data_IF_536820864871
#
_entry.id   IF_536820864871
#
_cell.length_a   1.000
_cell.length_b   1.000
_cell.length_c   1.000
_cell.angle_alpha   90.00
_cell.angle_beta   90.00
_cell.angle_gamma   90.00
#
_symmetry.space_group_name_H-M   'P 1'
#
loop_
_entity.id
_entity.type
_entity.pdbx_description
1 polymer ?
#
# COMPACT_ATOMS: atom_id res chain seq x y z
N UNK A 1 -75.73 -69.87 -3.21
CA UNK A 1 -74.53 -68.95 -3.21
C UNK A 1 -73.79 -69.21 -4.32
N UNK A 2 -73.83 -68.52 -5.40
CA UNK A 2 -73.38 -68.90 -6.28
C UNK A 2 -71.63 -68.43 -6.26
N UNK A 3 -70.26 -68.81 -7.03
CA UNK A 3 -68.97 -68.83 -6.93
C UNK A 3 -68.81 -67.07 -6.56
N UNK A 4 -69.26 -66.63 -7.94
CA UNK A 4 -68.64 -65.47 -8.10
C UNK A 4 -69.56 -64.09 -7.11
N UNK A 5 -70.42 -64.79 -6.51
CA UNK A 5 -71.23 -64.12 -5.16
C UNK A 5 -70.66 -64.01 -4.35
N UNK A 6 -69.66 -65.29 -3.65
CA UNK A 6 -68.59 -65.01 -2.72
C UNK A 6 -67.27 -65.06 -2.73
N UNK A 7 -66.84 -64.43 -3.98
CA UNK A 7 -65.75 -63.89 -4.27
C UNK A 7 -66.28 -62.52 -3.86
N UNK A 8 -66.83 -61.67 -4.44
CA UNK A 8 -67.45 -60.61 -4.21
C UNK A 8 -68.22 -60.48 -2.93
N UNK A 9 -68.34 -60.91 -2.05
CA UNK A 9 -68.60 -60.56 -0.66
C UNK A 9 -67.02 -60.97 0.35
N UNK A 10 -66.70 -61.99 0.24
CA UNK A 10 -64.95 -61.97 0.56
C UNK A 10 -63.99 -60.72 0.46
N UNK A 11 -64.04 -60.37 -1.08
CA UNK A 11 -63.61 -58.96 -1.27
C UNK A 11 -64.39 -57.50 -0.50
N UNK A 12 -65.39 -57.44 -0.37
CA UNK A 12 -66.33 -56.87 0.40
C UNK A 12 -65.34 -56.68 1.75
N UNK A 13 -65.20 -57.81 2.54
CA UNK A 13 -64.85 -58.34 4.02
C UNK A 13 -63.20 -58.22 3.86
N UNK A 14 -63.25 -58.02 2.78
CA UNK A 14 -61.30 -58.01 2.63
C UNK A 14 -61.17 -55.92 2.91
N UNK A 15 -62.10 -55.43 2.09
CA UNK A 15 -62.28 -54.25 1.89
C UNK A 15 -62.50 -53.24 3.29
N UNK A 16 -63.57 -53.50 3.71
CA UNK A 16 -63.76 -53.41 5.28
C UNK A 16 -63.14 -53.38 6.39
N UNK A 17 -61.97 -54.55 6.14
CA UNK A 17 -60.70 -55.17 6.92
C UNK A 17 -60.00 -53.80 6.46
N UNK A 18 -59.95 -53.23 5.75
CA UNK A 18 -58.45 -52.32 5.04
C UNK A 18 -58.79 -50.86 5.59
N UNK A 19 -60.31 -50.77 5.32
CA UNK A 19 -60.74 -49.34 5.94
C UNK A 19 -60.75 -49.52 7.52
N UNK A 20 -60.22 -49.98 7.71
CA UNK A 20 -60.27 -50.35 9.47
C UNK A 20 -61.33 -50.79 10.44
N UNK A 21 -62.21 -51.37 9.93
CA UNK A 21 -62.93 -52.19 11.04
C UNK A 21 -62.36 -53.22 11.69
N UNK A 22 -62.91 -53.31 12.88
CA UNK A 22 -62.41 -54.75 13.87
C UNK A 22 -62.90 -55.86 13.25
N UNK A 23 -62.30 -57.34 13.32
CA UNK A 23 -62.45 -58.25 12.85
C UNK A 23 -63.58 -58.77 13.66
N UNK A 24 -64.16 -58.49 14.63
CA UNK A 24 -65.46 -58.25 15.37
C UNK A 24 -66.50 -58.18 14.78
N UNK A 25 -66.46 -56.73 14.49
CA UNK A 25 -67.62 -55.95 13.87
C UNK A 25 -68.01 -56.68 12.15
N UNK A 26 -66.87 -56.59 11.47
CA UNK A 26 -67.09 -57.59 10.60
C UNK A 26 -67.45 -58.81 10.32
N UNK A 27 -67.14 -59.77 11.49
CA UNK A 27 -67.39 -60.69 11.56
C UNK A 27 -69.48 -60.89 11.83
N UNK A 28 -69.74 -60.33 12.60
CA UNK A 28 -71.22 -59.59 13.04
C UNK A 28 -71.88 -59.46 11.61
N UNK A 29 -70.98 -58.11 11.15
CA UNK A 29 -71.55 -57.51 9.65
C UNK A 29 -72.00 -58.31 8.69
N UNK A 30 -70.92 -59.58 8.64
CA UNK A 30 -71.75 -60.35 7.64
C UNK A 30 -71.70 -61.76 7.97
N UNK A 31 -72.34 -61.83 9.37
CA UNK A 31 -72.72 -63.41 9.86
C UNK A 31 -71.79 -64.15 9.50
N UNK A 32 -70.21 -64.02 9.78
CA UNK A 32 -69.55 -64.94 9.40
C UNK A 32 -68.84 -65.32 11.16
N UNK A 33 -68.21 -66.68 11.50
CA UNK A 33 -67.62 -66.61 12.52
C UNK A 33 -66.01 -65.91 12.66
N UNK A 34 -65.45 -65.10 13.34
CA UNK A 34 -64.18 -64.82 13.75
C UNK A 34 -63.08 -65.38 12.65
N UNK A 35 -62.91 -66.59 12.68
CA UNK A 35 -61.92 -67.52 11.95
C UNK A 35 -61.87 -67.47 10.78
N UNK A 36 -63.50 -67.43 10.37
CA UNK A 36 -63.52 -67.47 9.04
C UNK A 36 -63.10 -66.11 8.21
N UNK A 37 -63.48 -65.36 8.98
CA UNK A 37 -62.85 -63.86 8.33
C UNK A 37 -62.15 -63.75 8.64
N UNK A 38 -61.03 -63.89 9.16
CA UNK A 38 -59.63 -64.24 9.47
C UNK A 38 -58.71 -65.10 8.33
N UNK A 39 -59.49 -66.09 8.12
CA UNK A 39 -59.05 -66.98 7.09
C UNK A 39 -59.18 -66.53 5.49
N UNK A 40 -60.30 -65.65 5.29
CA UNK A 40 -60.57 -64.78 4.59
C UNK A 40 -59.75 -64.10 4.17
N UNK A 41 -59.37 -63.00 4.92
CA UNK A 41 -58.54 -62.00 4.85
C UNK A 41 -57.28 -62.70 4.31
N UNK A 42 -56.50 -63.68 5.06
CA UNK A 42 -55.60 -64.35 4.83
C UNK A 42 -55.26 -65.20 3.43
N UNK A 43 -56.54 -65.34 3.18
CA UNK A 43 -56.32 -66.03 1.67
C UNK A 43 -56.47 -65.52 0.34
N UNK A 44 -57.34 -63.83 0.87
CA UNK A 44 -57.53 -62.73 -0.53
C UNK A 44 -56.51 -62.15 -0.29
N UNK A 45 -55.82 -61.73 0.83
CA UNK A 45 -54.61 -60.86 0.56
C UNK A 45 -53.64 -61.65 0.44
N UNK A 46 -53.26 -61.73 -1.35
CA UNK A 46 -52.37 -61.59 -2.19
C UNK A 46 -52.01 -59.74 -2.08
N UNK A 47 -50.64 -59.72 -1.28
CA UNK A 47 -49.55 -58.69 -1.42
C UNK A 47 -50.29 -57.36 -1.29
N UNK A 48 -49.93 -56.66 -0.14
CA UNK A 48 -49.17 -55.52 0.32
C UNK A 48 -48.37 -55.94 1.25
N UNK A 49 -46.88 -56.22 0.65
CA UNK A 49 -45.74 -55.91 1.47
C UNK A 49 -45.35 -54.72 1.33
N UNK A 50 -45.29 -53.92 1.92
CA UNK A 50 -44.16 -52.94 2.12
C UNK A 50 -43.34 -53.51 3.15
N UNK A 51 -42.40 -54.61 2.26
CA UNK A 51 -41.52 -55.64 2.53
C UNK A 51 -41.10 -55.23 4.03
N UNK A 52 -41.32 -56.06 4.76
CA UNK A 52 -40.79 -55.84 6.00
C UNK A 52 -39.86 -55.17 6.29
N UNK A 53 -38.55 -55.48 5.40
CA UNK A 53 -36.98 -54.93 5.72
C UNK A 53 -37.26 -53.81 4.99
N UNK A 54 -37.66 -53.05 4.03
CA UNK A 54 -37.99 -52.11 3.20
C UNK A 54 -38.81 -51.04 4.38
N UNK A 55 -39.77 -51.35 5.32
CA UNK A 55 -40.28 -50.52 6.28
C UNK A 55 -39.17 -50.30 7.20
N UNK A 56 -38.76 -51.47 7.51
CA UNK A 56 -38.00 -51.36 8.79
C UNK A 56 -36.83 -50.44 8.70
N UNK A 57 -36.58 -50.80 7.24
CA UNK A 57 -34.97 -49.67 6.27
C UNK A 57 -35.18 -48.12 6.68
N UNK A 58 -36.61 -48.27 6.11
CA UNK A 58 -37.56 -47.09 6.17
C UNK A 58 -36.90 -45.88 7.47
N UNK A 59 -37.50 -47.16 8.33
CA UNK A 59 -38.05 -46.61 9.79
C UNK A 59 -36.23 -46.18 10.32
N UNK A 60 -35.36 -46.99 10.49
CA UNK A 60 -33.91 -46.91 10.42
C UNK A 60 -33.76 -45.64 9.81
N UNK A 61 -33.88 -44.97 8.25
CA UNK A 61 -33.74 -43.90 7.71
C UNK A 61 -34.05 -42.39 8.13
N UNK A 62 -35.28 -42.91 8.63
CA UNK A 62 -36.00 -41.40 9.62
C UNK A 62 -35.17 -41.30 11.12
N UNK A 63 -35.22 -41.94 11.50
CA UNK A 63 -34.58 -42.22 12.41
C UNK A 63 -32.69 -41.58 12.23
N UNK A 64 -32.23 -42.56 11.53
CA UNK A 64 -31.08 -41.17 10.82
C UNK A 64 -31.36 -40.25 10.40
N UNK A 65 -32.19 -39.71 9.90
CA UNK A 65 -32.67 -38.27 9.70
C UNK A 65 -32.95 -37.07 11.05
N UNK A 66 -32.79 -37.69 12.01
CA UNK A 66 -32.73 -37.30 13.59
C UNK A 66 -34.17 -36.78 14.13
N UNK A 67 -35.32 -37.88 12.98
CA UNK A 67 -37.04 -37.63 14.01
C UNK A 67 -36.99 -38.57 14.88
N UNK A 68 -37.59 -37.75 15.93
CA UNK A 68 -37.98 -38.46 17.45
C UNK A 68 -38.46 -39.46 17.08
N UNK A 69 -38.50 -40.43 18.25
CA UNK A 69 -38.64 -41.79 18.06
C UNK A 69 -40.31 -41.47 18.73
N UNK A 70 -41.08 -40.63 19.10
CA UNK A 70 -42.31 -40.57 19.56
C UNK A 70 -42.90 -40.01 18.21
N UNK A 71 -42.17 -39.00 16.94
CA UNK A 71 -42.71 -38.90 15.75
C UNK A 71 -42.76 -39.94 14.65
N UNK A 72 -41.58 -40.80 14.68
CA UNK A 72 -41.59 -42.14 14.22
C UNK A 72 -43.09 -43.25 14.52
N UNK A 73 -43.23 -43.10 16.24
CA UNK A 73 -44.14 -43.78 16.08
C UNK A 73 -45.76 -43.60 15.70
N UNK A 74 -45.43 -41.95 15.38
CA UNK A 74 -47.14 -41.53 15.22
C UNK A 74 -46.86 -41.82 13.42
N UNK A 75 -45.53 -41.71 12.78
CA UNK A 75 -45.46 -41.55 11.28
C UNK A 75 -46.10 -42.96 10.91
N UNK A 76 -45.14 -44.13 11.46
CA UNK A 76 -45.22 -45.25 10.93
C UNK A 76 -46.50 -45.80 11.95
N UNK A 77 -47.47 -45.46 12.90
CA UNK A 77 -48.43 -46.35 13.71
C UNK A 77 -47.70 -47.38 13.97
N UNK A 78 -46.74 -47.43 15.01
CA UNK A 78 -46.21 -48.96 15.44
C UNK A 78 -45.83 -48.76 16.57
N UNK A 79 -46.35 -49.63 17.62
CA UNK A 79 -46.09 -49.40 18.65
C UNK A 79 -44.61 -49.05 19.39
N UNK A 80 -44.41 -48.39 20.55
CA UNK A 80 -43.02 -48.10 20.99
C UNK A 80 -41.57 -48.97 20.93
N UNK A 81 -42.21 -49.92 21.40
CA UNK A 81 -41.25 -51.40 21.66
C UNK A 81 -40.93 -51.56 20.74
N UNK A 82 -41.58 -51.91 19.32
CA UNK A 82 -41.66 -52.20 17.58
C UNK A 82 -40.30 -51.53 17.18
N UNK A 83 -40.40 -50.03 17.20
CA UNK A 83 -39.67 -48.95 16.77
C UNK A 83 -37.76 -49.11 17.87
N UNK A 84 -38.57 -49.43 19.16
CA UNK A 84 -37.34 -49.26 20.09
C UNK A 84 -36.78 -50.54 19.57
N UNK A 85 -37.22 -52.00 19.28
CA UNK A 85 -36.26 -52.82 19.03
C UNK A 85 -35.61 -52.77 17.50
N UNK A 86 -36.07 -52.20 16.80
CA UNK A 86 -35.82 -51.69 15.08
C UNK A 86 -34.79 -51.22 15.29
N UNK A 87 -34.29 -50.18 16.35
CA UNK A 87 -33.77 -49.25 16.45
C UNK A 87 -32.37 -49.63 17.16
N UNK A 88 -32.53 -50.49 18.30
CA UNK A 88 -31.77 -51.36 18.91
C UNK A 88 -30.58 -52.79 18.02
N UNK A 89 -31.90 -53.46 17.09
CA UNK A 89 -31.52 -54.47 15.91
C UNK A 89 -30.54 -54.37 14.68
N UNK A 90 -30.66 -52.73 14.52
CA UNK A 90 -29.81 -52.60 13.18
C UNK A 90 -28.68 -51.62 13.88
N UNK A 91 -28.17 -51.63 15.43
CA UNK A 91 -27.34 -50.61 15.99
C UNK A 91 -27.54 -49.27 15.48
N UNK A 92 -28.71 -48.63 15.16
CA UNK A 92 -29.15 -47.37 14.63
C UNK A 92 -28.82 -46.58 15.50
N UNK A 93 -27.72 -45.79 15.55
CA UNK A 93 -28.05 -44.51 15.40
C UNK A 93 -28.46 -43.40 16.55
N UNK A 94 -27.90 -43.77 18.09
CA UNK A 94 -27.56 -42.90 18.88
C UNK A 94 -26.28 -42.44 19.87
N UNK A 95 -25.71 -44.41 19.98
CA UNK A 95 -24.59 -43.71 20.23
C UNK A 95 -23.81 -43.59 19.18
N UNK A 96 -23.36 -44.08 18.29
CA UNK A 96 -22.50 -43.80 17.09
C UNK A 96 -22.45 -42.55 16.80
N UNK A 97 -23.68 -42.26 16.15
CA UNK A 97 -23.43 -40.72 16.06
C UNK A 97 -23.34 -39.61 17.32
N UNK A 98 -23.61 -39.85 18.19
CA UNK A 98 -23.43 -39.11 19.53
C UNK A 98 -21.62 -38.62 18.99
N UNK A 99 -21.09 -40.53 18.90
CA UNK A 99 -20.06 -40.33 18.93
C UNK A 99 -19.16 -39.45 17.72
N UNK A 100 -19.76 -39.64 16.70
CA UNK A 100 -19.06 -38.86 15.43
C UNK A 100 -19.31 -37.61 15.59
N UNK A 101 -20.91 -36.88 16.02
CA UNK A 101 -20.77 -35.33 16.35
C UNK A 101 -19.68 -34.84 17.75
N UNK A 102 -19.70 -35.38 18.62
CA UNK A 102 -18.45 -35.45 19.34
C UNK A 102 -17.20 -35.51 18.62
N UNK A 103 -16.73 -35.94 17.93
CA UNK A 103 -15.41 -35.92 16.86
C UNK A 103 -15.45 -34.89 16.10
N UNK A 104 -16.30 -34.68 15.39
CA UNK A 104 -16.60 -32.92 14.55
C UNK A 104 -16.44 -31.98 15.39
N UNK A 105 -17.29 -31.79 15.93
CA UNK A 105 -17.29 -30.90 17.59
C UNK A 105 -15.68 -30.59 17.96
N UNK A 106 -14.70 -31.59 18.44
CA UNK A 106 -13.56 -31.50 19.38
C UNK A 106 -12.40 -31.14 17.90
N UNK A 107 -12.79 -32.06 16.79
CA UNK A 107 -11.74 -31.59 15.35
C UNK A 107 -12.12 -30.08 15.55
N UNK A 108 -13.26 -29.45 15.33
CA UNK A 108 -13.50 -28.10 14.74
C UNK A 108 -13.03 -27.13 16.22
N UNK A 109 -12.94 -27.52 17.16
CA UNK A 109 -12.12 -27.22 18.65
C UNK A 109 -10.91 -26.92 18.32
N UNK A 110 -10.16 -28.13 17.51
CA UNK A 110 -8.56 -28.17 17.56
C UNK A 110 -8.49 -27.16 16.54
N UNK A 111 -9.25 -26.74 15.21
CA UNK A 111 -8.92 -26.43 14.19
C UNK A 111 -9.20 -24.71 14.62
N UNK A 112 -10.14 -24.70 15.38
CA UNK A 112 -10.31 -23.13 16.42
C UNK A 112 -8.98 -22.69 17.03
N UNK A 113 -8.56 -23.46 17.77
CA UNK A 113 -7.41 -23.54 18.87
C UNK A 113 -5.92 -23.27 17.84
N UNK A 114 -5.73 -23.84 16.93
CA UNK A 114 -4.70 -23.64 15.53
C UNK A 114 -4.57 -22.86 14.80
N UNK A 115 -5.86 -21.99 14.61
CA UNK A 115 -6.24 -20.95 13.90
C UNK A 115 -6.63 -19.75 15.25
N UNK A 116 -5.47 -20.04 16.37
CA UNK A 116 -5.54 -18.94 17.52
C UNK A 116 -6.36 -18.31 17.94
N UNK A 117 -7.45 -19.28 18.05
CA UNK A 117 -8.80 -18.66 19.33
C UNK A 117 -7.96 -19.15 20.90
N UNK A 118 -8.00 -17.80 21.31
CA UNK A 118 -7.97 -18.30 22.81
C UNK A 118 -8.77 -19.30 23.69
N UNK A 119 -8.63 -20.30 24.62
CA UNK A 119 -9.32 -21.56 25.03
C UNK A 119 -10.36 -20.63 25.99
N UNK A 120 -10.65 -19.19 26.36
CA UNK A 120 -11.36 -18.49 26.75
C UNK A 120 -12.60 -18.53 25.66
N UNK A 121 -12.44 -18.02 24.72
CA UNK A 121 -13.34 -17.95 23.43
C UNK A 121 -14.15 -19.19 23.24
N UNK A 122 -13.29 -20.28 23.30
CA UNK A 122 -13.28 -21.27 23.24
C UNK A 122 -14.42 -21.91 23.75
N UNK A 123 -14.15 -21.53 24.84
CA UNK A 123 -15.23 -21.79 26.24
C UNK A 123 -16.59 -21.02 26.11
N UNK A 124 -16.72 -20.16 25.35
CA UNK A 124 -17.83 -19.62 25.18
C UNK A 124 -18.44 -19.89 23.99
N UNK A 125 -17.77 -19.97 22.79
CA UNK A 125 -18.14 -20.44 21.46
C UNK A 125 -19.44 -22.10 21.53
N UNK A 126 -18.00 -22.48 22.31
CA UNK A 126 -18.73 -24.33 22.21
C UNK A 126 -19.54 -24.79 23.44
N UNK A 127 -19.71 -23.80 24.46
CA UNK A 127 -20.17 -24.28 25.97
C UNK A 127 -20.08 -25.22 26.49
N UNK A 128 -18.53 -25.49 26.42
CA UNK A 128 -17.63 -25.99 27.33
C UNK A 128 -16.52 -25.97 28.03
N UNK A 129 -16.58 -26.74 29.22
CA UNK A 129 -15.33 -26.35 30.24
C UNK A 129 -14.30 -26.28 30.01
N UNK A 130 -13.36 -25.24 30.27
CA UNK A 130 -11.76 -25.15 30.26
C UNK A 130 -11.23 -26.64 30.23
N UNK A 131 -11.41 -27.40 31.07
CA UNK A 131 -10.55 -28.57 31.45
C UNK A 131 -11.12 -29.42 30.26
N UNK A 132 -12.45 -29.52 29.78
CA UNK A 132 -12.06 -30.77 28.69
C UNK A 132 -11.82 -29.90 27.34
N UNK A 133 -11.81 -28.80 27.02
CA UNK A 133 -10.60 -28.23 25.63
C UNK A 133 -9.79 -28.64 25.88
N UNK A 134 -8.85 -27.94 27.30
CA UNK A 134 -7.57 -28.76 27.21
C UNK A 134 -7.51 -30.45 27.21
N UNK A 135 -7.85 -30.92 27.39
CA UNK A 135 -8.04 -32.42 27.32
C UNK A 135 -8.41 -32.93 26.02
N UNK A 136 -9.33 -32.25 25.33
CA UNK A 136 -9.47 -32.54 23.71
C UNK A 136 -8.13 -32.39 23.38
N UNK A 137 -7.34 -30.85 23.25
CA UNK A 137 -6.51 -30.36 22.62
C UNK A 137 -5.00 -31.58 22.99
N UNK A 138 -4.95 -31.73 24.26
CA UNK A 138 -3.82 -32.95 24.27
C UNK A 138 -3.93 -34.23 23.97
N UNK A 139 -5.14 -34.68 23.72
CA UNK A 139 -5.84 -36.21 22.84
C UNK A 139 -5.50 -36.01 21.87
N UNK A 140 -5.32 -34.92 21.31
CA UNK A 140 -5.40 -34.44 19.93
C UNK A 140 -3.66 -34.40 19.09
N UNK A 141 -2.84 -34.37 20.46
CA UNK A 141 -1.63 -34.32 20.17
C UNK A 141 -1.13 -32.48 19.66
N UNK A 142 -2.39 -31.48 20.09
CA UNK A 142 -2.05 -30.42 19.85
C UNK A 142 -1.60 -29.47 21.17
N UNK A 143 -0.07 -29.24 21.15
CA UNK A 143 0.56 -28.52 21.45
C UNK A 143 0.86 -27.02 21.86
N UNK A 144 -0.44 -26.23 22.18
CA UNK A 144 -0.55 -25.01 22.30
C UNK A 144 0.69 -23.92 22.62
N UNK A 145 1.69 -24.67 23.77
CA UNK A 145 2.96 -23.81 24.08
C UNK A 145 3.57 -24.01 23.16
N UNK A 146 3.86 -24.89 21.97
CA UNK A 146 4.36 -24.85 20.89
C UNK A 146 3.96 -24.38 20.00
N UNK A 147 2.68 -23.95 19.23
CA UNK A 147 2.12 -23.64 18.67
C UNK A 147 2.19 -21.61 19.06
N UNK A 148 2.18 -21.63 20.09
CA UNK A 148 2.21 -20.09 20.96
C UNK A 148 3.31 -19.48 20.36
N UNK A 149 4.60 -20.24 20.79
CA UNK A 149 5.73 -20.10 20.32
C UNK A 149 6.29 -19.81 18.76
N UNK A 150 5.90 -20.84 18.21
CA UNK A 150 5.80 -20.36 16.44
C UNK A 150 5.29 -19.45 15.83
N UNK A 151 3.77 -18.99 16.69
CA UNK A 151 3.84 -17.70 16.17
C UNK A 151 3.94 -16.72 16.28
N UNK A 152 4.82 -16.40 18.12
CA UNK A 152 5.74 -15.26 18.27
C UNK A 152 6.60 -15.53 17.40
N UNK A 153 7.46 -16.52 16.84
CA UNK A 153 8.39 -16.45 15.99
C UNK A 153 8.23 -15.70 14.79
N UNK A 154 7.13 -16.11 13.79
CA UNK A 154 6.51 -15.80 13.10
C UNK A 154 6.61 -14.30 13.10
N UNK A 155 5.57 -13.73 13.81
CA UNK A 155 5.03 -12.34 13.92
C UNK A 155 7.15 -11.48 14.57
N UNK A 156 7.59 -12.22 14.78
CA UNK A 156 9.14 -11.93 15.16
C UNK A 156 9.88 -11.26 14.13
N UNK A 157 9.63 -12.48 13.21
CA UNK A 157 10.74 -12.62 11.86
C UNK A 157 10.14 -11.55 10.82
N UNK A 158 8.39 -11.25 11.09
CA UNK A 158 7.83 -10.23 10.12
C UNK A 158 8.12 -8.82 10.77
N UNK A 159 8.27 -8.65 11.74
CA UNK A 159 9.02 -7.08 12.44
C UNK A 159 10.91 -6.97 11.89
N UNK A 160 10.97 -8.06 12.32
CA UNK A 160 12.53 -7.64 11.52
C UNK A 160 12.63 -7.70 10.37
N UNK A 161 11.81 -8.33 9.21
CA UNK A 161 12.07 -8.01 8.04
C UNK A 161 10.98 -6.31 7.33
N UNK A 162 10.32 -6.31 8.32
CA UNK A 162 9.64 -4.93 7.72
C UNK A 162 10.39 -3.94 8.34
N UNK A 163 11.58 -3.91 9.69
CA UNK A 163 12.76 -2.86 10.26
C UNK A 163 13.70 -3.21 8.88
N UNK A 164 13.67 -4.16 8.33
CA UNK A 164 15.01 -4.44 6.80
C UNK A 164 14.78 -3.90 5.62
N UNK A 165 12.89 -3.60 5.49
CA UNK A 165 12.87 -2.93 4.46
C UNK A 165 12.52 -1.25 4.82
N UNK A 166 13.18 -0.70 5.83
CA UNK A 166 13.45 0.75 6.10
C UNK A 166 12.16 0.91 7.05
N UNK A 167 11.12 0.65 7.29
CA UNK A 167 9.87 0.98 8.48
C UNK A 167 10.96 1.52 9.73
N UNK A 168 10.40 2.54 10.60
CA UNK A 168 10.55 2.97 11.43
C UNK A 168 10.51 2.33 12.69
N UNK A 169 11.14 2.30 13.73
CA UNK A 169 10.53 1.79 14.82
C UNK A 169 9.35 2.05 15.34
N UNK A 170 9.14 3.42 15.10
CA UNK A 170 7.70 4.13 15.89
C UNK A 170 6.78 3.60 15.34
N UNK A 171 7.03 3.34 14.08
CA UNK A 171 5.78 2.51 13.19
C UNK A 171 5.35 0.99 13.38
N UNK A 172 6.57 0.56 13.30
CA UNK A 172 6.71 -1.19 13.98
C UNK A 172 6.12 -0.94 15.49
N UNK A 173 6.27 0.36 16.09
CA UNK A 173 5.42 0.11 17.13
C UNK A 173 3.91 0.42 17.38
N UNK A 174 3.69 0.96 16.30
CA UNK A 174 2.10 1.37 16.66
C UNK A 174 1.37 0.43 15.79
N UNK A 175 2.05 -0.20 14.51
CA UNK A 175 1.59 -1.54 13.57
C UNK A 175 1.23 -2.77 14.13
N UNK A 176 2.41 -3.01 15.24
CA UNK A 176 2.60 -4.44 15.97
C UNK A 176 2.01 -4.19 17.66
N UNK A 177 2.03 -3.02 17.81
CA UNK A 177 1.38 -2.57 19.41
C UNK A 177 2.42 -3.06 20.42
N UNK A 178 3.58 -3.39 20.03
CA UNK A 178 4.70 -3.45 20.87
C UNK A 178 5.34 -2.45 21.45
N UNK A 179 5.39 -2.84 22.89
CA UNK A 179 6.99 -1.49 23.07
C UNK A 179 8.14 -1.43 22.74
N UNK A 180 8.73 -0.20 22.52
CA UNK A 180 9.77 -0.12 21.73
C UNK A 180 11.12 -0.92 22.06
N UNK A 181 11.05 -1.26 23.18
CA UNK A 181 11.87 -2.22 23.78
C UNK A 181 11.70 -3.46 23.41
N UNK A 182 10.80 -3.86 23.50
CA UNK A 182 10.63 -5.03 22.76
C UNK A 182 10.75 -5.33 21.60
N UNK A 183 10.51 -4.64 20.43
CA UNK A 183 11.16 -4.71 19.26
C UNK A 183 12.76 -4.59 18.91
N UNK A 184 12.62 -3.13 19.80
CA UNK A 184 14.41 -3.72 20.10
C UNK A 184 15.20 -4.53 20.28
N UNK A 185 14.77 -5.72 21.43
CA UNK A 185 15.18 -6.75 21.70
C UNK A 185 14.47 -7.45 20.88
N UNK A 186 13.67 -7.97 20.15
CA UNK A 186 13.45 -8.79 19.15
C UNK A 186 14.49 -8.66 17.71
N UNK A 187 14.85 -7.54 17.18
CA UNK A 187 15.64 -7.55 16.89
C UNK A 187 16.95 -8.01 16.96
N UNK A 188 17.41 -7.31 18.15
CA UNK A 188 18.52 -7.93 18.69
C UNK A 188 18.71 -9.83 18.90
N UNK A 189 17.88 -10.17 19.30
CA UNK A 189 17.17 -11.79 19.66
C UNK A 189 17.51 -12.45 18.16
N UNK A 190 17.22 -11.80 16.98
CA UNK A 190 17.35 -11.89 15.89
C UNK A 190 19.01 -12.21 15.14
N UNK A 191 19.83 -11.67 15.71
CA UNK A 191 20.97 -11.06 15.27
C UNK A 191 21.44 -9.73 14.30
N UNK A 192 19.99 -9.53 14.50
CA UNK A 192 20.04 -7.56 13.46
C UNK A 192 20.16 -6.41 14.25
N UNK A 193 21.48 -5.74 14.01
CA UNK A 193 21.59 -4.44 15.04
C UNK A 193 20.58 -3.37 14.21
N UNK A 194 19.40 -2.20 14.60
CA UNK A 194 18.47 -1.75 14.45
C UNK A 194 19.65 -0.18 13.74
N UNK A 195 20.91 0.02 13.91
CA UNK A 195 21.84 0.47 14.12
C UNK A 195 22.07 0.36 12.60
N UNK A 196 22.51 -1.26 12.42
CA UNK A 196 23.35 -1.40 10.67
C UNK A 196 22.42 -1.18 9.82
N UNK A 197 20.78 -1.60 10.08
CA UNK A 197 19.88 -1.90 9.21
C UNK A 197 20.05 -0.19 8.77
N UNK A 198 19.85 0.58 9.65
CA UNK A 198 20.14 2.07 9.27
C UNK A 198 20.96 2.41 8.26
N UNK A 199 22.46 2.18 8.53
CA UNK A 199 23.58 2.33 8.20
C UNK A 199 23.76 1.96 6.58
N UNK A 200 23.14 0.49 6.73
CA UNK A 200 23.14 -0.26 5.18
C UNK A 200 21.84 0.45 4.38
N UNK A 201 20.45 0.69 4.68
CA UNK A 201 19.66 1.70 4.06
C UNK A 201 20.21 3.02 3.25
N UNK A 202 20.86 3.35 4.41
CA UNK A 202 21.95 4.87 3.78
C UNK A 202 22.82 4.59 2.42
N UNK A 203 23.64 3.76 2.91
CA UNK A 203 24.45 3.51 1.88
C UNK A 203 23.51 2.85 0.54
N UNK A 204 22.71 1.89 0.46
CA UNK A 204 21.85 1.88 -0.67
C UNK A 204 21.44 3.17 -1.21
N UNK A 205 20.49 3.82 -0.75
CA UNK A 205 20.20 5.37 -0.63
C UNK A 205 21.24 6.10 -1.37
N UNK A 206 21.86 5.76 -0.99
CA UNK A 206 23.60 7.11 -1.25
C UNK A 206 24.23 6.60 -2.59
N UNK A 207 24.25 4.77 -2.90
CA UNK A 207 24.93 4.48 -4.08
C UNK A 207 24.05 4.66 -5.12
N UNK A 208 22.25 4.87 -4.91
CA UNK A 208 21.68 5.60 -6.15
C UNK A 208 21.61 6.69 -6.67
N UNK A 209 21.67 7.57 -5.56
CA UNK A 209 22.18 9.05 -6.15
C UNK A 209 23.14 8.71 -6.62
N UNK A 210 24.37 8.21 -5.99
CA UNK A 210 25.76 7.72 -7.27
C UNK A 210 25.47 7.97 -8.61
N UNK A 211 24.43 7.26 -8.64
CA UNK A 211 24.71 6.70 -9.82
C UNK A 211 23.37 7.65 -10.43
N UNK A 212 22.51 7.93 -10.14
CA UNK A 212 21.94 9.14 -10.85
C UNK A 212 22.83 10.01 -11.33
N UNK A 213 23.40 10.85 -10.55
CA UNK A 213 24.26 11.70 -10.53
C UNK A 213 25.89 11.52 -11.79
N UNK A 214 25.91 10.21 -11.72
CA UNK A 214 26.88 9.60 -13.17
C UNK A 214 26.10 9.39 -14.29
N UNK A 215 24.98 9.18 -14.54
CA UNK A 215 23.74 9.32 -15.21
C UNK A 215 23.83 11.07 -15.63
N UNK A 216 24.45 11.55 -15.00
CA UNK A 216 23.95 13.25 -15.58
C UNK A 216 22.71 13.87 -14.98
N UNK A 217 22.75 13.36 -13.51
CA UNK A 217 21.41 14.43 -12.96
C UNK A 217 22.32 15.15 -12.40
N UNK A 218 21.73 16.39 -12.75
CA UNK A 218 21.92 17.83 -11.30
C UNK A 218 21.71 17.64 -10.00
N UNK A 219 22.68 17.91 -9.33
CA UNK A 219 22.64 18.03 -7.94
C UNK A 219 21.04 18.73 -7.24
N UNK A 220 21.09 19.86 -8.16
CA UNK A 220 19.39 20.61 -7.73
C UNK A 220 18.26 19.50 -8.35
N UNK A 221 18.42 18.60 -9.16
CA UNK A 221 17.34 17.77 -9.62
C UNK A 221 17.28 16.55 -8.91
N UNK A 222 18.34 15.61 -8.37
CA UNK A 222 18.59 14.93 -7.55
C UNK A 222 18.13 15.62 -5.76
N UNK A 223 18.15 16.71 -5.69
CA UNK A 223 17.69 16.80 -4.47
C UNK A 223 16.00 17.31 -3.93
N UNK A 224 15.77 17.38 -5.05
CA UNK A 224 13.80 17.46 -5.09
C UNK A 224 13.49 15.95 -5.45
N UNK A 225 14.30 15.22 -6.12
CA UNK A 225 13.78 13.80 -6.57
C UNK A 225 13.64 13.03 -4.94
N UNK A 226 15.12 13.18 -4.45
CA UNK A 226 15.32 12.33 -3.27
C UNK A 226 14.98 13.32 -1.80
N UNK A 227 14.41 14.26 -2.12
CA UNK A 227 13.72 15.27 -0.82
C UNK A 227 15.11 15.58 0.33
N UNK A 228 16.39 15.77 -0.12
CA UNK A 228 17.17 15.84 0.09
C UNK A 228 17.77 17.56 -0.03
N UNK A 229 18.93 18.03 1.27
CA UNK A 229 19.70 19.24 0.66
C UNK A 229 20.28 19.43 -0.22
N UNK A 230 20.20 20.00 -1.55
CA UNK A 230 21.32 20.15 -2.42
C UNK A 230 22.86 20.09 -1.82
N UNK A 231 23.27 20.84 -0.73
CA UNK A 231 24.30 20.74 0.18
C UNK A 231 24.66 19.33 0.61
N UNK A 232 23.61 18.43 0.60
CA UNK A 232 24.23 16.84 1.70
C UNK A 232 24.05 15.79 0.37
N UNK A 233 23.41 16.29 -1.08
CA UNK A 233 23.58 15.22 -2.30
C UNK A 233 25.48 16.07 -2.53
N UNK A 234 25.90 17.09 -2.82
CA UNK A 234 26.73 17.65 -2.63
C UNK A 234 28.03 17.07 -2.08
N UNK A 235 27.66 16.54 -0.65
CA UNK A 235 28.48 16.40 0.21
C UNK A 235 28.70 14.44 -0.26
N UNK A 236 27.50 13.63 -0.31
CA UNK A 236 27.57 12.22 -1.07
C UNK A 236 28.54 12.60 -2.48
N UNK A 237 28.35 13.12 -3.31
CA UNK A 237 29.09 13.06 -4.37
C UNK A 237 30.64 13.39 -3.90
N UNK A 238 31.10 14.07 -3.20
CA UNK A 238 32.16 14.09 -2.80
C UNK A 238 33.07 12.77 -2.30
N UNK A 239 31.89 12.29 -1.31
CA UNK A 239 32.59 11.06 -0.25
C UNK A 239 32.51 10.19 -1.83
N UNK A 240 31.59 9.82 -2.79
CA UNK A 240 32.06 8.91 -3.90
C UNK A 240 32.60 9.17 -4.94
N UNK A 241 33.58 10.32 -4.81
CA UNK A 241 34.49 10.77 -5.50
C UNK A 241 34.32 11.54 -6.89
N UNK A 242 32.86 12.03 -7.19
CA UNK A 242 32.12 12.56 -7.83
C UNK A 242 32.19 14.03 -7.34
N UNK A 243 33.52 14.60 -7.73
CA UNK A 243 34.12 15.92 -8.05
C UNK A 243 33.37 16.54 -9.65
N UNK A 244 32.81 17.57 -9.06
CA UNK A 244 32.41 18.39 -9.92
C UNK A 244 33.45 19.25 -10.63
N UNK A 245 33.94 18.60 -12.28
CA UNK A 245 34.73 19.08 -13.00
C UNK A 245 35.27 20.70 -12.29
N UNK A 246 36.75 20.94 -12.35
CA UNK A 246 36.97 22.10 -11.45
C UNK A 246 37.42 22.53 -12.95
N UNK A 247 36.31 23.90 -13.37
CA UNK A 247 37.09 24.84 -14.37
C UNK A 247 38.10 24.93 -14.57
N UNK A 248 38.84 24.50 -15.86
CA UNK A 248 40.75 24.10 -15.34
C UNK A 248 41.15 25.89 -15.29
N UNK A 249 42.03 25.87 -14.53
CA UNK A 249 42.35 27.21 -14.64
C UNK A 249 42.74 28.44 -15.65
N UNK A 250 43.05 27.66 -16.54
CA UNK A 250 42.52 27.93 -18.14
C UNK A 250 41.31 28.77 -18.33
N UNK A 251 40.87 28.08 -18.23
CA UNK A 251 39.29 28.31 -18.43
C UNK A 251 39.12 29.57 -17.75
N UNK A 252 39.16 29.65 -16.64
CA UNK A 252 39.18 30.45 -15.45
C UNK A 252 39.97 31.69 -15.86
N UNK A 253 41.08 31.97 -16.02
CA UNK A 253 41.82 32.89 -16.48
C UNK A 253 41.73 33.44 -18.19
N UNK A 254 41.14 32.66 -19.03
CA UNK A 254 40.41 32.98 -20.29
C UNK A 254 39.72 33.67 -19.88
N UNK A 255 38.56 33.76 -18.72
CA UNK A 255 36.97 34.15 -18.56
C UNK A 255 37.30 35.65 -17.95
N UNK A 256 38.41 35.69 -17.13
CA UNK A 256 39.04 36.72 -15.69
C UNK A 256 39.55 37.81 -16.85
N UNK A 257 40.30 37.10 -18.26
CA UNK A 257 41.00 37.90 -19.17
C UNK A 257 39.70 38.09 -19.66
N UNK A 258 38.71 37.85 -20.13
CA UNK A 258 37.45 38.65 -21.15
C UNK A 258 36.87 39.92 -20.35
N UNK A 259 36.86 39.04 -19.18
CA UNK A 259 36.09 40.41 -18.29
C UNK A 259 36.90 41.27 -17.94
N UNK A 260 38.40 41.43 -18.31
CA UNK A 260 38.85 42.41 -18.17
C UNK A 260 38.87 43.33 -19.30
N UNK A 261 39.17 42.81 -20.66
CA UNK A 261 39.02 43.74 -21.42
C UNK A 261 37.92 43.99 -21.93
N UNK A 262 36.86 43.72 -21.55
CA UNK A 262 35.51 44.42 -21.41
C UNK A 262 35.68 45.86 -20.39
N UNK A 263 35.98 45.41 -18.94
CA UNK A 263 35.87 46.32 -17.99
C UNK A 263 37.00 47.92 -18.57
N UNK A 264 38.56 47.14 -19.41
CA UNK A 264 39.50 48.01 -19.76
C UNK A 264 38.46 49.24 -21.37
N UNK A 265 37.33 48.21 -21.82
CA UNK A 265 36.56 48.65 -23.15
C UNK A 265 35.44 49.62 -22.90
N UNK A 266 35.52 50.04 -21.51
CA UNK A 266 34.73 50.91 -20.70
C UNK A 266 33.12 50.36 -20.66
N UNK A 267 33.21 48.90 -20.61
CA UNK A 267 32.16 48.14 -19.91
C UNK A 267 32.01 48.62 -18.36
N UNK A 268 30.74 49.12 -18.26
CA UNK A 268 30.61 49.21 -16.30
C UNK A 268 31.03 47.73 -15.51
N UNK A 269 31.02 48.06 -14.36
CA UNK A 269 31.00 46.29 -13.52
C UNK A 269 29.45 46.38 -13.27
N UNK A 270 28.37 46.65 -13.92
CA UNK A 270 27.03 46.26 -13.86
C UNK A 270 26.49 45.31 -14.79
N UNK A 271 26.96 46.00 -15.72
CA UNK A 271 26.52 45.11 -17.15
C UNK A 271 27.55 43.97 -17.80
N UNK A 272 29.18 44.24 -16.75
CA UNK A 272 29.84 42.80 -17.22
C UNK A 272 28.95 41.73 -16.15
N UNK A 273 28.07 42.13 -15.27
CA UNK A 273 27.79 41.23 -14.12
C UNK A 273 26.98 40.76 -15.05
N UNK A 274 26.18 41.07 -15.77
CA UNK A 274 24.87 40.85 -16.14
C UNK A 274 25.67 39.72 -17.78
N UNK A 275 26.48 40.45 -18.43
CA UNK A 275 26.77 39.44 -19.19
C UNK A 275 27.50 38.27 -18.99
N UNK A 276 28.21 38.50 -17.97
CA UNK A 276 28.62 36.91 -17.53
C UNK A 276 28.06 36.32 -16.27
N UNK A 277 26.91 36.36 -16.33
CA UNK A 277 26.30 35.91 -15.01
C UNK A 277 26.73 35.60 -14.10
N UNK A 278 27.23 36.43 -13.32
CA UNK A 278 28.26 36.99 -12.02
C UNK A 278 27.51 38.15 -11.22
N UNK A 279 27.36 38.05 -10.09
CA UNK A 279 27.90 39.13 -8.72
C UNK A 279 28.55 39.72 -9.17
N UNK A 280 28.11 41.58 -9.49
CA UNK A 280 29.02 42.58 -9.09
C UNK A 280 30.21 42.42 -7.92
N UNK A 281 30.08 41.75 -6.81
CA UNK A 281 31.32 41.79 -6.70
C UNK A 281 32.03 40.46 -6.74
N UNK A 282 32.00 39.57 -7.63
CA UNK A 282 33.00 39.14 -8.28
C UNK A 282 33.85 39.54 -9.43
N UNK A 283 32.86 40.85 -10.32
CA UNK A 283 33.59 41.64 -11.27
C UNK A 283 34.76 41.93 -10.54
N UNK A 284 34.16 43.09 -9.61
CA UNK A 284 35.31 43.67 -8.91
C UNK A 284 36.42 43.35 -8.25
N UNK A 285 36.24 41.67 -7.83
CA UNK A 285 37.23 40.57 -7.25
C UNK A 285 38.24 40.64 -8.70
N UNK A 286 38.02 40.44 -9.75
CA UNK A 286 38.63 40.23 -10.77
C UNK A 286 39.19 41.43 -11.22
N UNK A 287 38.63 42.44 -11.42
CA UNK A 287 39.29 44.01 -11.35
C UNK A 287 40.35 44.43 -10.36
N UNK A 288 40.38 44.42 -9.09
CA UNK A 288 40.96 44.10 -8.37
C UNK A 288 42.49 43.05 -8.21
N UNK A 289 42.11 41.98 -9.14
CA UNK A 289 43.24 40.61 -8.75
C UNK A 289 44.21 40.99 -9.90
N UNK A 290 43.30 42.16 -11.05
CA UNK A 290 43.97 42.40 -12.29
C UNK A 290 44.48 43.94 -12.47
N UNK A 291 44.70 44.33 -10.78
CA UNK A 291 45.28 46.22 -10.74
C UNK A 291 44.50 46.75 -11.09
N UNK A 292 43.34 46.74 -11.61
CA UNK A 292 42.18 47.93 -11.81
C UNK A 292 41.18 48.73 -10.65
N UNK A 293 41.56 49.62 -9.97
CA UNK A 293 40.78 50.08 -9.14
C UNK A 293 39.16 50.77 -9.66
N UNK A 294 38.62 51.04 -8.59
CA UNK A 294 37.25 50.98 -9.12
C UNK A 294 37.01 52.86 -9.10
N UNK A 295 37.84 53.47 -8.54
CA UNK A 295 37.87 55.09 -9.17
C UNK A 295 38.44 54.65 -10.45
N UNK A 296 39.41 54.40 -10.91
CA UNK A 296 39.97 54.36 -12.61
C UNK A 296 38.98 53.96 -13.08
N UNK A 297 38.26 52.98 -13.01
CA UNK A 297 37.39 52.10 -13.95
C UNK A 297 36.22 53.29 -14.04
N UNK A 298 35.76 53.27 -12.79
CA UNK A 298 34.37 54.88 -13.10
C UNK A 298 35.38 55.86 -14.10
N UNK A 299 36.58 56.51 -13.68
CA UNK A 299 36.73 57.54 -14.63
C UNK A 299 36.65 57.43 -16.13
N UNK A 300 37.63 55.90 -16.14
CA UNK A 300 37.58 55.57 -17.40
C UNK A 300 36.39 55.59 -18.71
N UNK A 301 35.07 54.93 -17.87
CA UNK A 301 33.84 55.04 -18.54
C UNK A 301 33.28 56.32 -18.51
N UNK A 302 33.69 57.38 -17.65
CA UNK A 302 32.84 58.41 -17.86
C UNK A 302 33.90 59.78 -18.62
N UNK A 303 35.05 59.16 -19.11
CA UNK A 303 36.01 59.73 -20.23
C UNK A 303 35.28 58.93 -21.42
N UNK A 304 35.24 57.68 -21.90
CA UNK A 304 34.91 57.46 -23.03
C UNK A 304 33.10 58.11 -23.09
N UNK A 305 32.61 57.64 -22.44
CA UNK A 305 31.39 57.95 -22.40
C UNK A 305 31.19 59.95 -23.12
N UNK A 306 32.06 60.65 -22.12
CA UNK A 306 32.20 62.42 -22.40
C UNK A 306 32.72 62.19 -23.81
N UNK A 307 33.31 61.24 -24.46
CA UNK A 307 34.08 61.73 -25.71
C UNK A 307 33.07 61.54 -26.79
N UNK A 308 32.23 59.86 -26.47
CA UNK A 308 31.18 59.89 -26.96
C UNK A 308 30.42 61.04 -27.66
N UNK A 309 29.89 61.69 -26.36
CA UNK A 309 29.16 63.04 -26.47
C UNK A 309 29.43 63.91 -26.97
N UNK A 310 31.02 64.25 -27.36
CA UNK A 310 31.64 65.39 -27.59
C UNK A 310 31.60 64.83 -29.31
N UNK A 311 31.71 63.54 -29.43
CA UNK A 311 31.71 62.77 -31.14
C UNK A 311 30.28 63.06 -31.35
N UNK A 312 29.17 63.12 -31.21
CA UNK A 312 28.06 63.13 -30.91
C UNK A 312 27.79 64.53 -31.72
N UNK A 313 27.91 65.76 -30.95
CA UNK A 313 27.83 66.87 -30.98
C UNK A 313 28.74 67.91 -31.70
N UNK A 314 29.73 66.89 -32.29
CA UNK A 314 30.40 67.21 -33.72
C UNK A 314 30.03 66.63 -34.92
N UNK A 315 29.26 65.94 -34.65
CA UNK A 315 28.53 65.76 -35.95
C UNK A 315 27.15 65.59 -36.07
N UNK A 316 26.74 66.67 -35.25
CA UNK A 316 25.59 68.22 -35.53
C UNK A 316 24.30 67.60 -34.59
N UNK A 317 24.05 66.71 -34.15
CA UNK A 317 23.13 66.11 -32.92
C UNK A 317 23.19 67.57 -31.57
N UNK A 318 21.62 67.94 -31.59
CA UNK A 318 21.62 68.95 -30.62
C UNK A 318 21.65 68.35 -29.47
N UNK A 319 21.85 69.47 -28.63
CA UNK A 319 22.12 69.52 -27.31
C UNK A 319 20.88 68.27 -26.26
N UNK A 320 19.53 68.82 -27.06
CA UNK A 320 18.69 68.27 -26.76
C UNK A 320 18.02 67.16 -26.66
N UNK A 321 18.86 66.49 -28.15
CA UNK A 321 18.96 64.88 -28.41
C UNK A 321 19.84 64.02 -27.47
N UNK A 322 21.37 64.90 -27.36
CA UNK A 322 22.28 64.31 -26.95
C UNK A 322 21.22 63.65 -24.94
N UNK A 323 20.68 64.96 -24.51
CA UNK A 323 20.28 64.72 -23.23
C UNK A 323 19.38 63.52 -22.94
N UNK A 324 18.62 63.28 -24.06
CA UNK A 324 18.00 61.83 -24.08
C UNK A 324 18.44 60.35 -24.47
N UNK A 325 19.25 60.99 -25.05
CA UNK A 325 20.46 59.42 -25.58
C UNK A 325 21.26 59.12 -24.12
N UNK A 326 21.77 59.86 -23.76
CA UNK A 326 22.72 60.02 -22.30
C UNK A 326 22.30 59.71 -20.89
N UNK A 327 20.92 60.29 -20.87
CA UNK A 327 20.46 60.42 -19.71
C UNK A 327 20.75 61.71 -18.83
N UNK A 328 21.92 62.89 -19.50
CA UNK A 328 22.81 63.30 -18.61
C UNK A 328 22.02 65.26 -18.42
N UNK A 329 22.24 65.26 -17.50
CA UNK A 329 21.55 67.07 -17.49
C UNK A 329 22.16 67.99 -18.53
N UNK A 330 21.37 68.58 -19.06
CA UNK A 330 21.79 69.86 -20.11
C UNK A 330 22.80 70.71 -20.16
N UNK A 331 22.86 70.97 -18.38
CA UNK A 331 24.28 71.42 -17.57
C UNK A 331 25.85 70.63 -17.96
N UNK A 332 25.27 69.10 -17.60
CA UNK A 332 26.56 68.54 -17.61
C UNK A 332 27.20 68.52 -19.27
N UNK A 333 26.11 68.29 -20.43
CA UNK A 333 26.40 68.37 -21.52
C UNK A 333 26.89 69.69 -21.94
N UNK A 334 26.88 70.73 -21.57
CA UNK A 334 27.56 72.33 -21.68
C UNK A 334 28.54 71.84 -21.07
N UNK A 335 28.97 71.74 -19.59
CA UNK A 335 30.24 71.27 -19.35
C UNK A 335 31.11 69.96 -20.14
N UNK A 336 30.55 69.02 -20.56
CA UNK A 336 31.73 68.31 -21.78
C UNK A 336 31.70 69.08 -23.07
N UNK A 337 30.90 70.05 -23.49
CA UNK A 337 31.46 70.80 -24.62
C UNK A 337 32.58 71.79 -24.33
N UNK A 338 32.64 72.39 -23.33
CA UNK A 338 33.25 73.46 -23.07
C UNK A 338 34.67 72.44 -23.23
N UNK A 339 34.61 71.34 -22.30
CA UNK A 339 36.02 70.74 -22.05
C UNK A 339 36.36 70.68 -23.16
N UNK A 340 35.71 70.37 -23.96
CA UNK A 340 36.22 69.31 -25.45
C UNK A 340 36.37 70.46 -26.31
N UNK A 341 36.96 71.31 -26.08
CA UNK A 341 36.95 72.99 -26.92
C UNK A 341 35.61 73.41 -28.13
N UNK A 342 34.38 73.19 -27.82
CA UNK A 342 33.41 72.53 -28.65
C UNK A 342 32.41 73.88 -28.10
N UNK A 343 32.92 75.26 -28.54
CA UNK A 343 32.18 76.25 -27.75
C UNK A 343 30.99 76.59 -27.68
N UNK A 344 30.08 77.17 -27.37
CA UNK A 344 28.95 77.77 -27.77
C UNK A 344 28.28 77.85 -29.02
N UNK A 345 27.67 77.02 -30.19
CA UNK A 345 27.21 77.66 -31.03
C UNK A 345 26.78 79.08 -31.13
N UNK A 346 27.26 80.30 -31.53
CA UNK A 346 27.04 81.07 -31.81
C UNK A 346 25.77 80.96 -33.07
N UNK A 347 24.48 81.24 -32.77
CA UNK A 347 23.23 81.21 -33.26
C UNK A 347 23.64 82.25 -34.69
N UNK A 348 23.42 81.36 -35.86
CA UNK A 348 23.85 81.21 -37.04
C UNK A 348 24.62 81.36 -37.96
N UNK A 349 25.92 80.11 -37.15
CA UNK A 349 27.18 80.28 -37.75
C UNK A 349 26.97 78.60 -38.66
N UNK A 350 27.22 78.03 -39.52
CA UNK A 350 26.97 76.79 -40.07
C UNK A 350 28.46 75.80 -39.38
N UNK A 351 28.01 74.60 -39.38
CA UNK A 351 29.28 73.82 -38.52
C UNK A 351 30.48 74.01 -39.50
N UNK A 352 31.62 74.14 -38.39
CA UNK A 352 32.96 74.25 -39.04
C UNK A 352 32.87 73.47 -39.92
N UNK A 353 33.65 73.56 -40.69
CA UNK A 353 34.37 72.32 -41.53
C UNK A 353 36.02 72.33 -40.90
N UNK A 354 36.03 70.61 -41.05
CA UNK A 354 37.43 70.48 -40.49
C UNK A 354 38.72 71.10 -40.35
N UNK A 355 39.59 71.41 -39.97
CA UNK A 355 40.85 72.12 -40.35
C UNK A 355 41.65 71.07 -41.70
N UNK A 356 42.09 72.23 -42.11
CA UNK A 356 43.03 71.82 -43.13
C UNK A 356 44.68 70.98 -42.69
N UNK A 357 44.32 70.05 -43.70
CA UNK A 357 45.89 69.08 -43.18
C UNK A 357 47.23 70.38 -43.80
N UNK A 358 47.78 70.48 -42.47
CA UNK A 358 49.25 71.11 -43.64
C UNK A 358 50.31 69.98 -44.32
N UNK A 359 50.91 70.37 -44.90
CA UNK A 359 51.60 69.36 -45.73
C UNK A 359 53.04 69.72 -45.02
#
# INVERSE_FOLDING_TARGET
MNMQERQARNLAIVRDLREGMRRTDVARKYGLARETVSLIFSMQSVDIPINRKERDQAIVKDLQEGMKRTDVVRKYRLAWETISLIARMHRADMAIRRKERRQERDQAIVLDLQEGMKKTDAVQKYGLTWRYITQIATEQGVDMARIRKERRQERDQAIVQDLREGMKRTDAVQKYGLTWQRITRIAIEQGVSIASIRKEHKQERDQTIVQDLQEGMTSEEAATKYRLTPAYICNIAREHGLRRGRVSAQELEARDRAVMQDLKGGMSTKDAARKYERTQVHILKIARKHGVRRSEQQARVRQLRDLAIAQDLREGMSVKEVVTKYGLSKGRIYRISQMQGLGPRRRGRPPNAAPADPS
#
